data_IF_051100095660
#
_entry.id   IF_051100095660
#
_cell.length_a   1.000
_cell.length_b   1.000
_cell.length_c   1.000
_cell.angle_alpha   90.00
_cell.angle_beta   90.00
_cell.angle_gamma   90.00
#
_symmetry.space_group_name_H-M   'P 1'
#
loop_
_entity.id
_entity.type
_entity.pdbx_description
1 polymer ?
#
# COMPACT_ATOMS: atom_id res chain seq x y z
N UNK A 1 3.33 -26.05 -14.53
CA UNK A 1 3.54 -25.38 -12.98
C UNK A 1 2.47 -24.23 -13.08
N UNK A 2 1.67 -24.17 -12.13
CA UNK A 2 1.23 -23.05 -11.41
C UNK A 2 1.54 -22.10 -11.47
N UNK A 3 0.92 -20.41 -12.10
CA UNK A 3 1.64 -19.53 -12.48
C UNK A 3 1.96 -18.38 -10.87
N UNK A 4 0.73 -18.71 -9.73
CA UNK A 4 0.98 -18.52 -8.31
C UNK A 4 0.92 -19.26 -7.58
N UNK A 5 1.51 -19.03 -6.39
CA UNK A 5 1.33 -20.05 -4.97
C UNK A 5 1.03 -18.87 -3.86
N UNK A 6 0.14 -19.34 -3.63
CA UNK A 6 -0.90 -18.71 -2.27
C UNK A 6 -0.58 -19.33 -1.00
N UNK A 7 0.31 -18.32 0.26
CA UNK A 7 0.60 -19.31 1.57
C UNK A 7 -0.09 -18.77 2.33
N UNK A 8 -0.62 -19.27 3.42
CA UNK A 8 -1.28 -19.31 4.40
C UNK A 8 -1.36 -20.59 5.91
N UNK A 9 -1.51 -20.13 7.28
CA UNK A 9 -1.07 -20.97 8.19
C UNK A 9 -2.77 -22.06 8.42
N UNK A 10 -3.44 -20.86 7.88
CA UNK A 10 -5.33 -21.65 7.96
C UNK A 10 -5.89 -22.35 6.85
N UNK A 11 -6.32 -23.73 7.57
CA UNK A 11 -6.70 -24.18 6.34
C UNK A 11 -8.61 -23.57 6.06
N UNK A 12 -8.88 -22.75 6.88
CA UNK A 12 -10.13 -22.82 6.11
C UNK A 12 -10.26 -21.36 5.78
N UNK A 13 -9.36 -20.90 5.58
CA UNK A 13 -8.53 -19.32 4.86
C UNK A 13 -8.15 -19.98 3.26
N UNK A 14 -7.11 -20.99 3.07
CA UNK A 14 -6.98 -21.98 2.07
C UNK A 14 -8.34 -22.18 1.65
N UNK A 15 -9.01 -22.47 2.07
CA UNK A 15 -10.43 -23.23 1.59
C UNK A 15 -11.20 -22.24 1.26
N UNK A 16 -11.70 -21.42 1.52
CA UNK A 16 -12.30 -20.21 1.26
C UNK A 16 -11.74 -19.44 0.12
N UNK A 17 -10.63 -19.25 -0.13
CA UNK A 17 -9.70 -18.49 -1.11
C UNK A 17 -9.61 -19.27 -2.05
N UNK A 18 -9.83 -20.50 -2.40
CA UNK A 18 -9.94 -21.53 -3.40
C UNK A 18 -11.20 -21.30 -4.40
N UNK A 19 -12.31 -21.20 -3.35
CA UNK A 19 -13.62 -21.59 -3.59
C UNK A 19 -13.77 -19.82 -4.39
N UNK A 20 -13.34 -18.53 -3.84
CA UNK A 20 -13.44 -17.38 -4.49
C UNK A 20 -12.72 -17.14 -5.88
N UNK A 21 -11.60 -18.19 -5.58
CA UNK A 21 -10.59 -18.21 -6.92
C UNK A 21 -10.98 -18.66 -7.79
N UNK A 22 -11.78 -19.54 -8.29
CA UNK A 22 -12.30 -20.82 -8.87
C UNK A 22 -12.65 -20.09 -10.01
N UNK A 23 -12.10 -20.59 -10.85
CA UNK A 23 -12.08 -19.73 -12.70
C UNK A 23 -11.16 -18.92 -12.76
N UNK A 24 -10.74 -17.74 -12.02
CA UNK A 24 -9.90 -16.67 -11.93
C UNK A 24 -8.81 -16.91 -11.64
N UNK A 25 -8.30 -17.56 -11.05
CA UNK A 25 -6.32 -17.54 -10.37
C UNK A 25 -5.61 -19.26 -10.73
N UNK A 26 -5.43 -19.43 -12.04
CA UNK A 26 -4.32 -20.41 -11.61
C UNK A 26 -3.36 -20.57 -10.56
N UNK A 27 -3.48 -21.02 -9.39
CA UNK A 27 -2.88 -20.88 -8.01
C UNK A 27 -2.21 -22.30 -7.47
N UNK A 28 -1.69 -22.59 -7.03
CA UNK A 28 -1.23 -23.72 -5.94
C UNK A 28 -1.54 -22.78 -4.19
N UNK A 29 -2.22 -23.87 -3.52
CA UNK A 29 -2.70 -23.31 -2.19
C UNK A 29 -1.84 -24.48 -1.44
N UNK A 30 -0.96 -24.02 -0.38
CA UNK A 30 0.02 -24.14 0.38
C UNK A 30 -0.51 -23.86 1.77
N UNK A 31 -0.48 -24.40 2.74
CA UNK A 31 -0.38 -24.17 4.64
C UNK A 31 0.83 -24.35 4.79
N UNK A 32 0.77 -22.85 4.91
CA UNK A 32 2.70 -23.11 5.24
C UNK A 32 2.74 -22.00 6.37
N UNK A 33 3.32 -22.35 7.69
CA UNK A 33 3.82 -21.56 8.63
C UNK A 33 4.45 -20.34 8.35
N UNK A 34 4.03 -19.24 8.10
CA UNK A 34 4.93 -18.00 7.58
C UNK A 34 5.33 -17.38 9.12
N UNK A 35 7.43 -16.98 8.81
CA UNK A 35 7.72 -17.02 10.00
C UNK A 35 9.02 -17.08 9.36
N UNK A 36 10.41 -17.49 10.33
CA UNK A 36 11.63 -17.41 9.80
C UNK A 36 11.99 -18.28 9.48
N UNK A 37 11.86 -19.30 9.37
CA UNK A 37 11.88 -21.04 8.52
C UNK A 37 11.63 -20.27 7.76
N UNK A 38 10.84 -19.85 7.03
CA UNK A 38 9.52 -19.82 5.24
C UNK A 38 10.95 -19.71 4.25
N UNK A 39 10.91 -20.08 3.51
CA UNK A 39 11.40 -19.76 2.09
C UNK A 39 10.71 -20.19 0.82
N UNK A 40 11.04 -18.94 0.43
CA UNK A 40 10.26 -19.20 -1.22
C UNK A 40 11.04 -18.97 -2.02
N UNK A 41 10.40 -19.93 -3.31
CA UNK A 41 11.13 -20.18 -4.33
C UNK A 41 11.33 -18.57 -4.96
N UNK A 42 12.70 -18.78 -6.13
CA UNK A 42 12.57 -17.07 -6.93
C UNK A 42 11.54 -17.53 -7.70
N UNK A 43 11.35 -16.01 -7.91
CA UNK A 43 9.72 -15.40 -8.04
C UNK A 43 9.80 -14.04 -8.76
N UNK A 44 8.91 -13.67 -9.70
CA UNK A 44 9.15 -12.22 -10.13
C UNK A 44 8.14 -11.11 -8.90
N UNK A 45 7.31 -11.63 -8.41
CA UNK A 45 6.56 -11.08 -7.59
C UNK A 45 6.42 -11.49 -6.06
N UNK A 46 6.43 -10.69 -5.26
CA UNK A 46 6.04 -11.61 -3.72
C UNK A 46 5.00 -10.66 -3.40
N UNK A 47 3.45 -11.10 -2.65
CA UNK A 47 2.75 -9.78 -2.14
C UNK A 47 2.78 -10.19 -0.52
N UNK A 48 2.54 -9.51 0.30
CA UNK A 48 2.31 -9.68 1.50
C UNK A 48 1.33 -8.79 1.79
N UNK A 49 0.02 -9.41 2.23
CA UNK A 49 -1.41 -9.08 2.56
C UNK A 49 -1.69 -9.01 4.16
N UNK A 50 -1.89 -7.93 4.66
CA UNK A 50 -2.87 -7.93 6.32
C UNK A 50 -1.72 -9.21 7.10
N UNK A 51 -0.64 -9.68 7.28
CA UNK A 51 -0.16 -10.72 7.58
C UNK A 51 0.66 -10.03 8.40
N UNK A 52 2.05 -9.15 8.26
CA UNK A 52 2.41 -8.75 9.40
C UNK A 52 2.17 -8.24 11.13
N UNK A 53 1.04 -7.83 11.20
CA UNK A 53 0.27 -7.66 12.22
C UNK A 53 0.33 -8.85 12.83
N UNK A 54 0.40 -10.13 12.10
CA UNK A 54 -0.04 -11.07 13.30
C UNK A 54 1.29 -11.83 13.46
N UNK A 55 2.82 -11.58 12.93
CA UNK A 55 3.68 -11.75 13.16
C UNK A 55 4.65 -11.43 14.25
N UNK A 56 5.61 -11.60 14.97
CA UNK A 56 6.23 -11.10 15.92
C UNK A 56 7.28 -10.46 15.05
N UNK A 57 8.31 -9.00 15.97
CA UNK A 57 9.23 -8.34 14.97
C UNK A 57 10.20 -9.18 14.32
N UNK A 58 10.68 -10.22 14.96
CA UNK A 58 11.20 -11.21 14.15
C UNK A 58 11.18 -12.06 12.85
N UNK A 59 10.06 -12.44 12.70
CA UNK A 59 9.40 -13.15 11.81
C UNK A 59 8.94 -12.14 10.91
N UNK A 60 8.83 -10.84 11.23
CA UNK A 60 8.07 -9.95 10.10
C UNK A 60 9.56 -9.75 10.07
N UNK A 61 10.65 -9.49 9.84
CA UNK A 61 11.51 -8.77 9.28
C UNK A 61 12.62 -10.19 8.51
N UNK A 62 12.45 -11.32 9.04
CA UNK A 62 13.04 -12.48 8.09
C UNK A 62 11.81 -12.41 6.78
N UNK A 63 10.61 -12.49 7.49
CA UNK A 63 9.86 -12.43 5.75
C UNK A 63 10.27 -11.26 4.55
N UNK A 64 10.10 -10.34 5.25
CA UNK A 64 10.56 -9.32 4.52
C UNK A 64 11.64 -9.41 4.17
N UNK A 65 12.76 -10.29 4.59
CA UNK A 65 14.49 -10.39 3.98
C UNK A 65 14.13 -11.81 3.06
N UNK A 66 13.62 -12.25 3.50
CA UNK A 66 13.25 -13.51 2.60
C UNK A 66 12.44 -13.32 0.83
N UNK A 67 10.94 -12.19 1.02
CA UNK A 67 11.01 -11.52 0.11
C UNK A 67 11.58 -10.99 -0.96
N UNK A 68 12.79 -9.95 -0.57
CA UNK A 68 13.32 -9.73 -0.87
C UNK A 68 14.55 -10.11 -1.59
N UNK A 69 15.01 -11.28 -1.13
CA UNK A 69 15.94 -12.71 -1.10
C UNK A 69 15.16 -13.04 -2.72
N UNK A 70 13.66 -13.65 -2.34
CA UNK A 70 13.41 -14.10 -3.71
C UNK A 70 12.08 -13.78 -4.89
N UNK A 71 12.29 -12.16 -4.62
CA UNK A 71 11.56 -11.98 -6.01
C UNK A 71 12.14 -10.37 -6.52
N UNK A 72 12.25 -10.10 -7.66
CA UNK A 72 12.34 -8.84 -8.29
C UNK A 72 10.92 -7.44 -7.99
N UNK A 73 9.91 -7.64 -7.10
CA UNK A 73 9.22 -6.86 -7.12
C UNK A 73 8.28 -7.50 -5.34
N UNK A 74 8.38 -6.64 -4.59
CA UNK A 74 7.98 -7.04 -3.45
C UNK A 74 6.56 -6.07 -2.98
N UNK A 75 5.63 -6.27 -2.83
CA UNK A 75 4.33 -5.41 -2.24
C UNK A 75 3.97 -6.00 -0.59
N UNK A 76 4.03 -4.92 -0.28
CA UNK A 76 3.71 -4.55 1.39
C UNK A 76 1.94 -4.51 1.97
N UNK A 77 1.12 -4.38 2.53
CA UNK A 77 0.05 -3.52 2.80
C UNK A 77 -0.57 -4.38 4.17
N UNK A 78 -1.06 -3.36 4.62
CA UNK A 78 -1.22 -3.26 6.18
C UNK A 78 -2.55 -2.60 6.43
N UNK A 79 -2.96 -2.93 7.52
CA UNK A 79 -4.06 -1.89 8.23
C UNK A 79 -3.15 -0.20 8.31
N UNK A 80 -4.42 0.58 7.60
CA UNK A 80 -3.88 1.84 7.52
C UNK A 80 -3.78 3.22 9.23
N UNK A 81 -3.28 1.81 10.13
CA UNK A 81 -3.10 2.14 11.41
C UNK A 81 -1.93 2.76 11.88
N UNK A 82 -1.48 3.68 12.90
CA UNK A 82 -0.31 3.70 13.06
C UNK A 82 0.90 2.54 13.41
N UNK A 83 0.66 1.23 13.62
CA UNK A 83 1.20 0.25 13.90
C UNK A 83 1.18 -0.16 12.58
N UNK A 84 0.51 -0.17 11.91
CA UNK A 84 0.34 -0.75 10.40
C UNK A 84 1.46 0.16 9.58
N UNK A 85 1.01 1.14 9.67
CA UNK A 85 2.40 2.35 8.90
C UNK A 85 3.82 1.82 9.50
N UNK A 86 4.26 1.67 10.92
CA UNK A 86 5.26 0.99 11.53
C UNK A 86 6.18 0.15 11.22
N UNK A 87 4.98 -0.69 10.63
CA UNK A 87 5.37 -2.07 10.05
C UNK A 87 5.65 -1.63 8.05
N UNK A 88 4.95 -0.86 7.97
CA UNK A 88 5.22 -0.60 6.34
C UNK A 88 6.72 0.14 6.24
N UNK A 89 6.75 1.21 7.50
CA UNK A 89 8.28 1.20 7.17
C UNK A 89 9.69 0.53 7.44
N UNK A 90 9.69 -0.34 8.20
CA UNK A 90 10.08 -0.85 8.75
C UNK A 90 10.31 -1.78 7.32
N UNK A 91 9.40 -2.38 6.82
CA UNK A 91 9.46 -3.62 5.22
C UNK A 91 10.20 -2.62 4.50
N UNK A 92 9.76 -1.24 4.40
CA UNK A 92 10.45 -0.20 3.60
C UNK A 92 12.02 -0.19 3.85
N UNK A 93 12.19 -0.15 4.77
CA UNK A 93 13.41 0.13 5.01
C UNK A 93 14.38 -0.96 5.10
N UNK A 94 14.22 -1.87 5.63
CA UNK A 94 14.35 -3.47 4.86
C UNK A 94 14.41 -3.45 3.35
N UNK A 95 13.56 -3.32 2.24
CA UNK A 95 13.50 -3.62 1.17
C UNK A 95 14.79 -2.46 0.33
N UNK A 96 14.64 -1.62 0.90
CA UNK A 96 15.67 -0.76 -0.16
C UNK A 96 16.73 -0.69 0.51
N UNK A 97 17.39 -1.16 1.88
CA UNK A 97 18.44 -1.84 2.27
C UNK A 97 19.35 -2.81 1.52
N UNK A 98 18.18 -4.00 1.25
CA UNK A 98 18.52 -4.93 -0.03
C UNK A 98 18.49 -4.55 -1.53
N UNK A 99 18.27 -3.14 -2.04
CA UNK A 99 18.91 -2.60 -3.36
C UNK A 99 17.69 -2.43 -3.91
N UNK A 100 16.33 -2.66 -3.83
CA UNK A 100 15.12 -2.53 -4.00
C UNK A 100 15.24 -0.80 -4.15
N UNK A 101 14.59 -0.57 -5.06
CA UNK A 101 13.90 0.92 -5.37
C UNK A 101 12.39 1.20 -5.53
N UNK A 102 11.93 2.04 -3.97
CA UNK A 102 10.50 2.16 -3.96
C UNK A 102 9.93 2.90 -5.38
N UNK A 103 8.73 1.80 -5.52
CA UNK A 103 7.80 2.68 -6.70
C UNK A 103 6.63 3.33 -6.25
N UNK A 104 6.11 2.70 -4.92
CA UNK A 104 4.95 3.37 -4.78
C UNK A 104 5.04 2.93 -2.96
N UNK A 105 4.15 3.90 -2.46
CA UNK A 105 3.39 5.19 -2.54
C UNK A 105 4.08 5.90 -2.64
N UNK A 106 5.69 5.96 -2.35
CA UNK A 106 6.40 7.11 -1.37
C UNK A 106 7.01 7.46 -2.80
N UNK A 107 7.49 8.87 -3.06
CA UNK A 107 8.02 9.48 -4.05
C UNK A 107 9.53 9.00 -4.15
N UNK A 108 9.99 8.34 -2.97
CA UNK A 108 11.39 8.31 -3.37
C UNK A 108 11.57 7.14 -2.62
N UNK A 109 13.25 6.82 -1.99
CA UNK A 109 13.88 5.66 -1.66
C UNK A 109 14.62 6.12 0.06
N UNK A 110 14.73 7.39 -0.12
CA UNK A 110 15.51 8.34 1.31
C UNK A 110 14.68 7.84 2.79
N UNK A 111 15.10 8.53 3.80
CA UNK A 111 14.01 8.05 5.02
C UNK A 111 12.80 8.74 4.83
N UNK A 112 12.00 8.11 5.45
CA UNK A 112 9.78 8.57 5.46
C UNK A 112 10.29 10.13 6.37
N UNK A 113 9.84 10.92 5.79
CA UNK A 113 9.87 12.56 6.86
C UNK A 113 8.69 12.81 7.59
N UNK A 114 8.01 11.59 7.97
CA UNK A 114 7.17 11.90 8.58
C UNK A 114 8.15 10.80 9.79
N UNK A 115 7.95 12.05 11.09
CA UNK A 115 8.93 11.87 12.49
C UNK A 115 7.88 10.40 13.20
N UNK A 116 8.31 9.57 13.39
CA UNK A 116 7.76 8.72 14.73
C UNK A 116 7.22 8.77 15.57
N UNK A 117 5.78 8.02 16.01
CA UNK A 117 5.06 8.91 16.94
C UNK A 117 4.18 10.12 16.57
N UNK A 118 4.20 11.11 15.55
CA UNK A 118 3.99 11.93 15.73
C UNK A 118 2.66 12.10 14.32
N UNK A 119 2.86 11.31 13.33
CA UNK A 119 1.77 10.83 12.54
C UNK A 119 1.94 9.92 11.93
N UNK A 120 1.46 9.14 10.91
CA UNK A 120 0.98 7.85 10.15
C UNK A 120 0.38 8.25 8.66
N UNK A 121 1.54 7.88 7.68
CA UNK A 121 0.76 7.63 6.19
C UNK A 121 0.36 6.55 6.02
N UNK A 122 -1.14 6.30 5.71
CA UNK A 122 -1.83 5.64 5.31
C UNK A 122 -2.91 6.11 3.38
N UNK A 123 -3.75 5.41 3.33
CA UNK A 123 -4.86 5.86 2.15
C UNK A 123 -6.06 5.12 2.77
N UNK A 124 -6.83 5.37 1.77
CA UNK A 124 -8.76 4.49 1.98
C UNK A 124 -9.02 4.33 0.46
N UNK A 125 -9.60 2.86 1.28
CA UNK A 125 -9.97 2.48 -0.36
C UNK A 125 -11.47 2.16 0.13
N UNK A 126 -12.16 2.41 -0.98
CA UNK A 126 -13.77 2.21 -0.83
C UNK A 126 -14.33 1.12 -0.84
N UNK A 127 -14.41 -0.19 0.50
CA UNK A 127 -15.12 -1.69 0.17
C UNK A 127 -16.74 -1.65 0.73
N UNK A 128 -17.56 -2.67 -0.62
CA UNK A 128 -18.96 -2.31 -0.96
C UNK A 128 -19.09 -3.59 0.42
N UNK A 129 -20.06 -3.15 1.86
CA UNK A 129 -20.43 -3.78 2.96
C UNK A 129 -21.75 -4.64 2.29
N UNK A 130 -21.44 -6.55 2.31
CA UNK A 130 -21.83 -7.59 1.96
C UNK A 130 -23.60 -7.35 2.84
N UNK A 131 -24.29 -8.06 2.18
CA UNK A 131 -25.50 -7.94 2.97
C UNK A 131 -26.43 -8.69 4.09
N UNK A 132 -24.90 -9.28 4.74
CA UNK A 132 -24.87 -9.90 6.08
C UNK A 132 -24.27 -9.45 6.68
N UNK A 133 -22.84 -8.21 7.12
CA UNK A 133 -22.42 -7.49 7.81
C UNK A 133 -23.94 -5.74 7.86
N UNK A 134 -24.50 -5.99 7.38
CA UNK A 134 -25.35 -4.89 7.73
C UNK A 134 -26.48 -5.22 8.43
N UNK A 135 -26.74 -6.72 8.23
CA UNK A 135 -27.91 -7.29 9.57
C UNK A 135 -27.22 -7.54 10.58
N UNK A 136 -25.96 -7.53 11.01
CA UNK A 136 -25.29 -7.84 12.16
C UNK A 136 -24.78 -6.93 13.18
N UNK A 137 -24.29 -5.50 11.99
CA UNK A 137 -23.34 -4.69 12.93
C UNK A 137 -24.24 -3.24 13.08
N UNK A 138 -25.37 -3.06 12.28
CA UNK A 138 -26.30 -2.21 12.97
C UNK A 138 -25.74 -0.87 12.08
N UNK A 139 -24.96 -0.69 10.89
CA UNK A 139 -24.40 0.13 10.07
C UNK A 139 -25.17 0.93 8.49
N UNK A 140 -25.81 1.98 8.68
CA UNK A 140 -26.72 2.37 7.84
C UNK A 140 -26.41 2.64 5.96
N UNK A 141 -24.68 2.34 6.31
CA UNK A 141 -24.46 2.92 4.95
C UNK A 141 -23.84 1.62 3.96
N UNK A 142 -23.99 1.43 2.63
CA UNK A 142 -23.91 0.18 2.17
C UNK A 142 -22.22 -0.02 1.75
N UNK A 143 -21.58 0.77 2.10
CA UNK A 143 -20.10 0.55 1.93
C UNK A 143 -19.08 0.98 2.82
N UNK A 144 -17.66 0.74 2.89
CA UNK A 144 -16.91 1.23 4.28
C UNK A 144 -15.58 1.65 4.16
N UNK A 145 -15.57 2.89 4.30
CA UNK A 145 -13.73 2.90 4.19
C UNK A 145 -12.36 2.17 5.09
N UNK A 146 -12.05 1.72 3.73
CA UNK A 146 -11.09 0.35 4.72
C UNK A 146 -9.40 1.77 4.51
N UNK A 147 -9.44 1.46 5.07
CA UNK A 147 -7.81 2.54 5.51
C UNK A 147 -6.70 0.98 5.63
N UNK A 148 -5.78 1.80 5.07
CA UNK A 148 -4.29 0.75 4.26
C UNK A 148 -3.40 1.38 4.27
N UNK A 149 -2.26 0.94 4.49
CA UNK A 149 -0.82 1.73 4.51
C UNK A 149 -0.19 0.56 3.70
N UNK A 150 0.60 0.81 2.24
CA UNK A 150 1.55 -0.13 1.76
C UNK A 150 2.71 0.35 1.56
N UNK A 151 3.61 -0.65 0.82
CA UNK A 151 4.68 -0.10 0.30
C UNK A 151 5.00 -1.27 -0.70
N UNK A 152 5.15 -0.69 -2.25
CA UNK A 152 5.46 -1.40 -3.65
C UNK A 152 7.34 -1.14 -3.71
N UNK A 153 8.15 -2.31 -4.20
CA UNK A 153 9.62 -1.94 -4.34
C UNK A 153 10.16 -2.73 -5.16
N UNK A 154 10.44 -2.76 -5.80
CA UNK A 154 11.02 -3.30 -7.29
C UNK A 154 12.72 -3.48 -7.40
N UNK A 155 13.63 -3.99 -8.05
CA UNK A 155 14.64 -4.26 -8.77
C UNK A 155 15.18 -3.54 -9.71
N UNK A 156 13.97 -3.52 -10.84
CA UNK A 156 14.41 -2.76 -12.20
C UNK A 156 13.52 -1.04 -12.13
N UNK A 157 14.04 -0.99 -13.03
CA UNK A 157 13.98 0.79 -13.19
C UNK A 157 11.89 0.93 -13.00
N UNK A 158 11.72 1.93 -12.55
CA UNK A 158 10.27 2.92 -11.97
C UNK A 158 10.91 4.17 -12.06
N UNK A 159 9.71 4.74 -12.26
CA UNK A 159 9.30 6.23 -11.98
C UNK A 159 8.30 6.41 -11.24
N UNK A 160 9.08 6.73 -9.54
CA UNK A 160 7.53 7.16 -8.88
C UNK A 160 7.34 8.57 -9.21
N UNK A 161 6.31 8.65 -8.72
CA UNK A 161 5.10 10.01 -8.80
C UNK A 161 6.35 11.45 -8.37
N UNK A 162 6.46 12.24 -8.79
CA UNK A 162 7.15 13.17 -8.42
C UNK A 162 6.97 14.05 -6.82
N UNK A 163 5.82 13.99 -6.46
CA UNK A 163 4.90 14.28 -5.25
C UNK A 163 3.72 13.58 -5.24
N UNK A 164 3.36 12.80 -3.99
CA UNK A 164 2.10 12.18 -3.55
C UNK A 164 1.33 13.15 -3.01
N UNK A 165 -0.02 12.90 -2.99
CA UNK A 165 -1.13 13.48 -1.87
C UNK A 165 -1.07 12.68 -0.89
N UNK A 166 -0.53 13.39 0.65
CA UNK A 166 -0.49 12.50 1.46
C UNK A 166 -1.72 12.46 2.56
N UNK A 167 -2.64 13.34 1.90
CA UNK A 167 -3.84 13.55 2.78
C UNK A 167 -5.27 13.93 1.93
N UNK A 168 -6.74 13.94 2.04
CA UNK A 168 -7.53 14.27 1.70
C UNK A 168 -7.41 15.61 1.52
N UNK A 169 -7.81 15.71 0.33
CA UNK A 169 -7.12 17.74 -0.28
C UNK A 169 -8.75 18.16 0.44
N UNK A 170 -7.97 19.42 0.86
CA UNK A 170 -9.68 20.21 1.61
C UNK A 170 -9.33 21.53 0.44
N UNK A 171 -10.71 21.59 0.30
CA UNK A 171 -11.49 22.29 -0.63
C UNK A 171 -12.39 23.31 -0.22
N UNK A 172 -11.73 24.60 -0.79
CA UNK A 172 -12.37 26.03 0.36
C UNK A 172 -12.73 26.82 -0.91
N UNK A 173 -13.57 27.67 -0.99
CA UNK A 173 -14.33 28.70 -1.27
C UNK A 173 -12.58 29.20 -2.57
N UNK A 174 -12.87 28.56 -3.57
CA UNK A 174 -11.68 29.35 -4.74
C UNK A 174 -10.50 28.86 -4.46
N UNK A 175 -10.11 28.18 -3.59
CA UNK A 175 -8.99 27.18 -3.34
C UNK A 175 -9.03 25.82 -2.91
N UNK A 176 -7.57 24.81 -3.17
CA UNK A 176 -7.53 23.79 -2.51
C UNK A 176 -6.49 23.57 -1.48
N UNK A 177 -6.02 23.10 -0.60
CA UNK A 177 -5.03 22.78 0.10
C UNK A 177 -4.53 21.41 -0.10
N UNK A 178 -3.24 21.20 -0.67
CA UNK A 178 -2.82 19.96 -0.49
C UNK A 178 -1.68 19.90 0.24
N UNK A 179 -1.23 18.16 1.28
CA UNK A 179 -0.31 18.04 1.66
C UNK A 179 0.03 16.85 0.79
N UNK A 180 1.55 17.20 0.66
CA UNK A 180 2.45 16.39 -0.25
C UNK A 180 3.46 15.70 0.51
N UNK A 181 4.23 14.77 -0.51
CA UNK A 181 4.96 14.14 -0.35
C UNK A 181 6.19 14.18 -1.31
N UNK A 182 7.49 14.45 -1.28
CA UNK A 182 8.29 14.90 -2.52
C UNK A 182 9.74 14.09 -2.19
N UNK A 183 10.64 14.22 -2.81
CA UNK A 183 12.12 13.56 -2.48
C UNK A 183 12.52 15.05 -1.33
N UNK A 184 12.00 15.89 -1.10
CA UNK A 184 12.53 16.94 -0.20
C UNK A 184 11.68 16.98 1.36
N UNK A 185 10.48 16.45 1.07
CA UNK A 185 9.78 15.60 2.67
C UNK A 185 8.53 16.10 2.46
N UNK A 186 7.68 16.54 3.35
CA UNK A 186 6.60 17.01 3.56
C UNK A 186 6.35 18.43 2.99
N UNK A 187 5.27 18.63 2.52
CA UNK A 187 4.72 20.59 2.16
C UNK A 187 3.69 20.24 2.02
N UNK A 188 2.79 21.58 1.80
CA UNK A 188 2.12 22.34 1.70
C UNK A 188 1.50 23.29 0.78
N UNK A 189 0.92 22.65 0.04
CA UNK A 189 0.66 23.60 -1.54
C UNK A 189 -1.21 23.96 -1.53
N UNK A 190 -0.91 25.27 -2.17
CA UNK A 190 -2.39 25.63 -1.72
C UNK A 190 -2.78 26.41 -3.66
N UNK A 191 -3.73 25.69 -4.19
CA UNK A 191 -4.10 25.62 -5.75
C UNK A 191 -5.03 26.64 -5.62
N UNK A 192 -5.24 27.98 -6.20
CA UNK A 192 -6.47 29.06 -6.51
C UNK A 192 -7.02 29.04 -7.79
N UNK A 193 -8.23 29.42 -7.79
CA UNK A 193 -8.63 29.57 -8.96
C UNK A 193 -7.79 30.07 -10.01
N UNK A 194 -6.79 31.16 -9.77
CA UNK A 194 -6.03 31.98 -10.46
C UNK A 194 -4.94 30.92 -11.44
N UNK A 195 -4.84 29.79 -10.89
CA UNK A 195 -3.69 28.39 -11.36
C UNK A 195 -5.16 27.81 -12.89
N UNK A 196 -5.82 28.39 -12.96
CA UNK A 196 -6.88 27.57 -14.29
C UNK A 196 -7.03 26.06 -13.67
N UNK A 197 -6.79 25.55 -14.82
CA UNK A 197 -6.64 24.01 -15.13
C UNK A 197 -6.03 23.45 -14.12
N UNK A 198 -5.10 23.79 -13.77
CA UNK A 198 -5.20 23.09 -12.18
C UNK A 198 -5.64 22.95 -10.78
N UNK A 199 -6.15 24.36 -11.01
CA UNK A 199 -7.46 24.23 -9.93
C UNK A 199 -8.24 23.49 -10.12
N UNK A 200 -9.05 23.07 -11.50
CA UNK A 200 -9.87 21.88 -11.85
C UNK A 200 -9.44 20.94 -11.26
N UNK A 201 -8.04 20.23 -11.67
CA UNK A 201 -7.35 18.99 -11.41
C UNK A 201 -7.25 19.12 -9.77
N UNK A 202 -6.67 20.15 -9.21
CA UNK A 202 -6.50 20.15 -7.53
C UNK A 202 -7.95 19.58 -6.97
N UNK A 203 -9.43 20.14 -7.29
CA UNK A 203 -11.11 19.64 -6.58
C UNK A 203 -10.92 17.95 -7.05
N UNK A 204 -10.21 18.08 -8.50
CA UNK A 204 -10.59 16.71 -8.52
C UNK A 204 -9.98 15.56 -7.97
N UNK A 205 -8.67 16.08 -7.40
CA UNK A 205 -7.48 14.66 -7.07
C UNK A 205 -7.92 14.12 -5.91
N UNK A 206 -7.56 12.75 -5.89
CA UNK A 206 -7.54 11.95 -4.36
C UNK A 206 -7.00 11.68 -3.88
N UNK A 207 -6.96 11.08 -2.59
CA UNK A 207 -5.47 11.46 -1.69
C UNK A 207 -5.11 10.20 -2.28
N UNK A 208 -4.18 9.83 -2.32
CA UNK A 208 -2.88 9.05 -2.38
C UNK A 208 -2.43 9.63 -4.42
N UNK A 209 -3.26 10.53 -5.12
CA UNK A 209 -2.70 11.09 -6.24
C UNK A 209 -1.01 11.22 -6.58
N UNK A 210 -0.82 11.11 -7.56
CA UNK A 210 0.34 11.95 -8.07
C UNK A 210 0.44 12.96 -7.84
N UNK A 211 1.30 14.60 -7.75
CA UNK A 211 1.06 15.62 -7.80
C UNK A 211 2.70 16.12 -8.40
N UNK A 212 2.39 17.33 -9.27
CA UNK A 212 1.18 17.90 -10.12
C UNK A 212 1.04 16.63 -10.64
N UNK A 213 -0.55 16.60 -11.74
CA UNK A 213 -0.64 15.73 -12.69
C UNK A 213 -0.25 15.73 -13.91
N UNK A 214 0.62 14.80 -14.08
CA UNK A 214 0.57 14.62 -15.55
C UNK A 214 0.09 15.50 -16.65
N UNK A 215 1.18 15.96 -16.81
CA UNK A 215 0.62 17.35 -17.95
C UNK A 215 0.01 15.75 -19.18
N UNK A 216 -0.78 16.24 -20.04
CA UNK A 216 -0.54 15.94 -21.78
C UNK A 216 -0.10 16.69 -21.79
N UNK A 217 1.54 16.50 -22.18
CA UNK A 217 2.75 17.13 -22.87
C UNK A 217 1.92 16.61 -24.20
N UNK A 218 1.30 17.80 -24.71
CA UNK A 218 1.34 18.36 -26.23
C UNK A 218 2.46 17.62 -27.08
#
# INVERSE_FOLDING_TARGET
SPRTTVLDWAEPALALGRELAGGVLDAEWRRERIGGALRLADTDLVTVSYVLKELTEADRASLVTEAARAAQAVVVVEPGTPDGYERIIAARALLVGAGFTVAAPCPHSGACPIVPGTDWCHFSARVSRSSLHRKVKGGSLAYEDEKYAYVAATRFPVDPAAARIVRKPQTRKGLVLLELCDSEGLSRDTVTKRHGPLYKQARDAEWGDPWPPEGDTL
#
